data_IF_327615668797
#
_entry.id   IF_327615668797
#
_cell.length_a   1.000
_cell.length_b   1.000
_cell.length_c   1.000
_cell.angle_alpha   90.00
_cell.angle_beta   90.00
_cell.angle_gamma   90.00
#
_symmetry.space_group_name_H-M   'P 1'
#
loop_
_entity.id
_entity.type
_entity.pdbx_description
1 polymer ?
#
# COMPACT_ATOMS: atom_id res chain seq x y z
N UNK A 1 1.06 12.16 -11.12
CA UNK A 1 1.76 12.09 -9.65
C UNK A 1 1.46 13.58 -9.55
N UNK A 2 2.42 14.19 -10.03
CA UNK A 2 2.94 15.80 -9.79
C UNK A 2 1.27 16.71 -9.70
N UNK A 3 0.19 16.64 -10.32
CA UNK A 3 -0.50 17.05 -10.58
C UNK A 3 -1.70 17.01 -9.15
N UNK A 4 -1.33 15.77 -8.84
CA UNK A 4 -2.76 15.27 -7.40
C UNK A 4 -1.80 15.90 -6.42
N UNK A 5 -0.27 16.00 -6.28
CA UNK A 5 0.46 16.78 -5.23
C UNK A 5 -0.36 18.36 -5.34
N UNK A 6 0.16 18.79 -6.39
CA UNK A 6 -0.06 20.44 -7.05
C UNK A 6 -1.70 20.40 -6.22
N UNK A 7 -2.70 19.72 -7.06
CA UNK A 7 -4.23 20.03 -6.41
C UNK A 7 -4.10 19.73 -4.77
N UNK A 8 -3.36 19.09 -4.00
CA UNK A 8 -3.36 18.93 -2.50
C UNK A 8 -2.91 20.31 -1.89
N UNK A 9 -2.01 20.71 -2.34
CA UNK A 9 -1.24 21.83 -1.90
C UNK A 9 -1.37 23.20 -2.37
N UNK A 10 -2.27 23.40 -3.58
CA UNK A 10 -3.38 24.23 -3.25
C UNK A 10 -4.30 24.59 -2.62
N UNK A 11 -4.90 25.69 -2.05
CA UNK A 11 -5.88 26.73 -1.14
C UNK A 11 -7.00 26.73 -1.20
N UNK A 12 -7.76 26.05 -2.88
CA UNK A 12 -8.72 26.38 -3.43
C UNK A 12 -9.02 25.32 -3.83
N UNK A 13 -8.60 23.84 -4.15
CA UNK A 13 -9.35 22.59 -4.97
C UNK A 13 -10.66 22.30 -4.22
N UNK A 14 -11.60 21.59 -4.74
CA UNK A 14 -12.56 20.99 -4.57
C UNK A 14 -12.57 19.61 -5.00
N UNK A 15 -13.64 19.11 -4.40
CA UNK A 15 -14.11 17.34 -4.63
C UNK A 15 -14.00 17.53 -6.15
N UNK A 16 -14.59 18.16 -6.81
CA UNK A 16 -14.60 18.02 -8.45
C UNK A 16 -13.69 18.39 -8.85
N UNK A 17 -12.28 18.77 -8.69
CA UNK A 17 -11.37 18.80 -9.08
C UNK A 17 -10.25 17.56 -8.53
N UNK A 18 -10.05 16.78 -7.64
CA UNK A 18 -10.21 15.81 -7.30
C UNK A 18 -10.80 14.35 -8.16
N UNK A 19 -12.14 14.66 -8.40
CA UNK A 19 -12.71 13.74 -9.14
C UNK A 19 -12.06 13.46 -10.57
N UNK A 20 -11.86 14.51 -11.14
CA UNK A 20 -11.43 14.94 -12.08
C UNK A 20 -9.94 14.89 -12.77
N UNK A 21 -8.77 14.77 -11.97
CA UNK A 21 -7.65 14.62 -12.26
C UNK A 21 -7.56 12.99 -12.39
N UNK A 22 -6.60 13.32 -13.61
CA UNK A 22 -5.99 11.37 -14.17
C UNK A 22 -5.18 10.79 -13.07
N UNK A 23 -5.95 9.61 -12.51
CA UNK A 23 -4.77 8.28 -11.45
C UNK A 23 -3.56 8.08 -12.36
N UNK A 24 -2.61 7.86 -12.08
CA UNK A 24 -1.51 7.11 -12.79
C UNK A 24 -1.68 5.56 -12.67
N UNK A 25 -0.78 5.33 -14.11
CA UNK A 25 -0.58 3.90 -13.78
C UNK A 25 -0.05 3.16 -13.04
N UNK A 26 1.32 3.90 -11.85
CA UNK A 26 1.98 3.40 -11.25
C UNK A 26 2.28 4.42 -9.91
N UNK A 27 2.45 4.13 -8.87
CA UNK A 27 2.71 4.66 -7.73
C UNK A 27 4.12 3.99 -7.00
N UNK A 28 4.81 4.95 -6.36
CA UNK A 28 5.89 4.84 -5.48
C UNK A 28 5.29 3.94 -4.10
N UNK A 29 5.93 2.60 -4.01
CA UNK A 29 6.03 2.26 -2.74
C UNK A 29 7.06 1.61 -1.49
N UNK A 30 6.68 1.52 -0.66
CA UNK A 30 7.49 0.74 0.22
C UNK A 30 7.62 -0.90 0.40
N UNK A 31 8.34 -1.76 -0.55
CA UNK A 31 7.42 -3.44 -0.28
C UNK A 31 9.00 -4.50 0.19
N UNK A 32 8.39 -5.47 0.86
CA UNK A 32 8.73 -6.41 0.95
C UNK A 32 8.90 -7.31 -0.50
N UNK A 33 9.99 -8.08 -0.99
CA UNK A 33 9.41 -9.14 -1.57
C UNK A 33 9.27 -10.48 -1.91
N UNK A 34 8.73 -11.36 -2.05
CA UNK A 34 8.20 -13.03 -2.18
C UNK A 34 9.58 -13.93 -1.65
N UNK A 35 10.32 -13.67 -2.61
CA UNK A 35 11.83 -14.04 -3.38
C UNK A 35 12.62 -14.56 -2.06
N UNK A 36 12.47 -13.30 -1.84
CA UNK A 36 13.67 -12.92 -0.06
C UNK A 36 12.57 -13.03 0.89
N UNK A 37 11.84 -13.83 1.59
CA UNK A 37 10.98 -14.45 2.59
C UNK A 37 11.75 -14.65 3.56
N UNK A 38 12.97 -15.62 2.76
CA UNK A 38 13.98 -16.61 3.48
C UNK A 38 15.38 -16.00 3.62
N UNK A 39 15.57 -14.55 3.57
CA UNK A 39 16.93 -14.29 3.06
C UNK A 39 17.31 -14.17 4.52
N UNK A 40 16.47 -13.81 5.74
CA UNK A 40 17.24 -14.25 7.38
C UNK A 40 17.15 -15.27 7.52
N UNK A 41 17.24 -16.34 7.24
CA UNK A 41 17.04 -17.89 7.72
C UNK A 41 18.06 -17.78 8.49
N UNK A 42 18.00 -18.27 10.03
CA UNK A 42 19.56 -19.05 10.74
C UNK A 42 20.25 -17.58 11.11
N UNK A 43 19.67 -16.09 11.07
CA UNK A 43 19.59 -15.18 11.65
C UNK A 43 19.71 -14.94 13.24
N UNK A 44 19.86 -14.27 13.89
CA UNK A 44 19.37 -13.59 15.24
C UNK A 44 18.33 -12.60 14.65
N UNK A 45 17.05 -12.60 15.16
CA UNK A 45 16.62 -10.96 14.88
C UNK A 45 16.79 -10.07 15.27
N UNK A 46 17.96 -9.61 16.15
CA UNK A 46 18.45 -8.47 16.49
C UNK A 46 19.23 -7.97 15.28
N UNK A 47 19.93 -8.97 14.56
CA UNK A 47 20.65 -8.74 13.05
C UNK A 47 19.65 -8.61 11.86
N UNK A 48 18.90 -9.06 11.85
CA UNK A 48 17.70 -8.97 10.80
C UNK A 48 17.57 -7.24 10.44
N UNK A 49 18.12 -7.21 9.40
CA UNK A 49 18.21 -5.63 8.88
C UNK A 49 17.33 -5.01 8.17
N UNK A 50 16.47 -4.32 8.39
CA UNK A 50 15.09 -4.24 7.59
C UNK A 50 15.76 -2.93 6.23
N UNK A 51 16.71 -2.88 6.37
CA UNK A 51 16.98 -1.84 5.25
C UNK A 51 17.53 -2.79 3.90
N UNK A 52 17.59 -3.89 4.18
CA UNK A 52 18.26 -5.23 3.04
C UNK A 52 17.44 -5.74 2.52
N UNK A 53 15.55 -5.76 3.32
CA UNK A 53 14.71 -6.39 2.55
C UNK A 53 13.36 -5.19 2.33
N UNK A 54 13.84 -4.13 2.67
CA UNK A 54 12.78 -2.98 2.15
C UNK A 54 12.95 -2.21 0.87
N UNK A 55 12.61 -2.46 -0.07
CA UNK A 55 12.67 -1.81 -1.54
C UNK A 55 12.04 -0.62 -1.66
N UNK A 56 12.10 0.44 -2.73
CA UNK A 56 11.70 1.25 -2.72
C UNK A 56 11.05 1.31 -4.67
N UNK A 57 10.02 0.67 -4.42
CA UNK A 57 9.26 0.46 -5.88
C UNK A 57 8.06 1.43 -7.02
N UNK A 58 8.11 1.00 -7.68
CA UNK A 58 6.98 1.34 -8.72
C UNK A 58 5.97 -0.10 -8.61
N UNK A 59 4.73 0.52 -8.90
CA UNK A 59 3.85 -1.07 -8.38
C UNK A 59 2.84 -0.23 -9.30
N UNK A 60 1.53 -0.79 -9.73
CA UNK A 60 0.83 -0.86 -10.56
C UNK A 60 -0.13 -0.78 -9.79
N UNK A 61 -1.44 0.44 -9.51
CA UNK A 61 -2.23 1.31 -9.42
C UNK A 61 -3.26 0.26 -9.25
N UNK A 62 -4.18 -0.62 -8.34
CA UNK A 62 -4.83 -1.60 -8.02
C UNK A 62 -6.37 -1.39 -8.64
N UNK A 63 -7.06 -1.76 -9.23
CA UNK A 63 -8.17 -2.02 -9.35
C UNK A 63 -9.19 -1.38 -8.20
N UNK A 64 -10.37 -0.40 -8.26
CA UNK A 64 -11.07 -0.19 -7.23
C UNK A 64 -12.70 -1.14 -6.82
N UNK A 65 -12.26 -1.68 -5.56
CA UNK A 65 -13.38 -2.71 -5.37
C UNK A 65 -14.61 -1.84 -4.73
N UNK A 66 -15.59 -2.42 -4.40
CA UNK A 66 -16.87 -1.81 -3.82
C UNK A 66 -16.17 -1.57 -2.22
N UNK A 67 -16.98 -0.40 -1.65
CA UNK A 67 -16.82 -0.16 -0.71
C UNK A 67 -15.39 0.78 -0.25
N UNK A 68 -14.52 0.59 -0.83
CA UNK A 68 -13.02 1.26 -1.55
C UNK A 68 -13.04 2.58 -1.35
N UNK A 69 -11.41 3.14 -0.52
CA UNK A 69 -11.33 4.43 -1.45
C UNK A 69 -9.89 4.43 -2.06
N UNK A 70 -9.50 5.11 -2.77
CA UNK A 70 -8.08 4.95 -3.09
C UNK A 70 -7.83 6.69 -2.60
N UNK A 71 -6.49 6.72 -1.38
CA UNK A 71 -6.13 7.53 -1.21
C UNK A 71 -4.46 8.09 -1.70
N UNK A 72 -4.50 9.15 -1.78
CA UNK A 72 -3.30 10.26 -1.76
C UNK A 72 -2.47 9.94 -0.89
N UNK A 73 -1.48 9.36 -0.23
CA UNK A 73 -1.14 9.37 1.31
C UNK A 73 0.43 10.37 0.94
N UNK A 74 0.02 11.70 1.94
CA UNK A 74 0.78 12.43 2.65
C UNK A 74 1.45 12.15 3.47
N UNK A 75 1.39 11.78 4.17
CA UNK A 75 2.05 11.04 5.02
C UNK A 75 1.85 9.37 5.61
N UNK A 76 3.01 8.53 6.29
CA UNK A 76 2.21 7.28 6.85
C UNK A 76 3.25 7.37 8.26
N UNK A 77 3.32 6.61 8.88
CA UNK A 77 3.83 6.04 10.17
C UNK A 77 5.00 4.50 10.30
N UNK A 78 5.82 4.72 11.03
CA UNK A 78 6.46 3.29 11.11
C UNK A 78 6.37 2.77 12.74
N UNK A 79 5.13 1.71 12.49
CA UNK A 79 5.03 1.04 13.05
C UNK A 79 5.59 -0.48 13.74
N UNK A 80 5.39 -1.12 15.15
CA UNK A 80 6.15 -2.77 15.16
C UNK A 80 5.50 -3.84 13.82
N UNK A 81 4.39 -3.82 13.40
CA UNK A 81 4.12 -4.76 12.44
C UNK A 81 4.94 -4.17 11.33
N UNK A 82 5.52 -3.34 10.92
CA UNK A 82 6.23 -2.82 9.77
C UNK A 82 7.70 -2.95 10.14
N UNK A 83 8.12 -3.14 10.96
CA UNK A 83 9.41 -3.75 11.52
C UNK A 83 9.39 -5.15 11.57
N UNK A 84 8.10 -5.50 12.25
CA UNK A 84 8.39 -7.45 11.80
C UNK A 84 7.96 -8.06 10.46
N UNK A 85 7.21 -6.90 9.79
CA UNK A 85 7.12 -7.49 8.13
C UNK A 85 8.27 -7.21 7.20
N UNK A 86 9.52 -6.47 7.46
CA UNK A 86 10.50 -6.09 7.52
C UNK A 86 11.59 -7.09 7.63
N UNK A 87 11.51 -8.22 8.64
CA UNK A 87 12.15 -9.26 8.93
C UNK A 87 11.58 -10.48 8.62
N UNK A 88 10.51 -10.53 8.17
CA UNK A 88 9.34 -11.63 7.83
C UNK A 88 9.63 -12.29 9.50
N UNK A 89 9.10 -11.91 10.54
CA UNK A 89 8.75 -12.66 11.81
C UNK A 89 7.37 -12.31 12.35
N UNK A 90 6.73 -13.21 13.24
CA UNK A 90 7.06 -14.50 13.65
C UNK A 90 7.16 -15.25 12.21
N UNK A 91 6.64 -14.86 10.97
CA UNK A 91 6.32 -15.68 9.62
C UNK A 91 6.54 -14.35 8.38
N UNK A 92 6.78 -14.58 7.69
CA UNK A 92 6.33 -13.65 6.18
C UNK A 92 4.65 -13.42 6.21
N UNK A 93 4.78 -12.21 5.84
CA UNK A 93 3.42 -12.22 5.53
C UNK A 93 2.86 -12.25 4.16
N UNK A 94 3.17 -13.36 3.19
CA UNK A 94 3.14 -13.68 2.03
C UNK A 94 2.20 -14.60 2.46
N UNK A 95 2.51 -15.43 3.31
CA UNK A 95 1.13 -16.90 3.81
C UNK A 95 0.34 -16.25 4.44
N UNK A 96 -0.09 -14.78 4.82
CA UNK A 96 -1.23 -14.81 4.78
C UNK A 96 -2.22 -14.00 3.68
N UNK A 97 -1.48 -13.32 2.67
CA UNK A 97 -2.10 -12.93 1.63
C UNK A 97 -2.82 -13.98 0.52
N UNK A 98 -1.64 -14.57 0.39
CA UNK A 98 -2.12 -15.84 -0.35
C UNK A 98 -3.40 -16.94 0.17
N UNK A 99 -3.41 -16.68 1.29
CA UNK A 99 -4.62 -17.75 1.91
C UNK A 99 -5.54 -16.53 1.85
N UNK A 100 -5.60 -15.42 2.22
CA UNK A 100 -6.63 -14.43 1.97
C UNK A 100 -6.98 -14.28 0.50
N UNK A 101 -5.99 -14.34 -0.69
CA UNK A 101 -6.04 -14.46 -2.08
C UNK A 101 -6.85 -15.26 -2.21
N UNK A 102 -7.10 -16.59 -2.04
CA UNK A 102 -7.85 -17.76 -2.24
C UNK A 102 -9.48 -17.40 -1.43
N UNK A 103 -10.06 -16.74 -1.14
CA UNK A 103 -11.13 -16.32 -0.49
C UNK A 103 -11.96 -15.56 -1.42
N UNK A 104 -11.76 -14.75 -2.53
CA UNK A 104 -12.53 -14.05 -3.72
C UNK A 104 -11.72 -13.51 -4.43
N UNK A 105 -12.43 -13.67 -5.93
CA UNK A 105 -11.43 -12.35 -7.07
C UNK A 105 -11.04 -10.99 -6.60
N UNK A 106 -11.77 -10.41 -5.63
CA UNK A 106 -11.26 -8.85 -5.33
C UNK A 106 -10.21 -9.24 -4.20
N UNK A 107 -10.06 -10.10 -3.11
CA UNK A 107 -9.29 -10.93 -2.57
C UNK A 107 -7.74 -10.77 -3.47
N UNK A 108 -7.91 -11.50 -4.50
CA UNK A 108 -6.91 -11.93 -4.99
C UNK A 108 -5.78 -11.26 -5.53
N UNK A 109 -6.40 -10.01 -5.62
CA UNK A 109 -5.68 -8.56 -5.77
C UNK A 109 -4.57 -8.25 -4.67
N UNK A 110 -4.73 -8.90 -3.11
CA UNK A 110 -3.83 -8.67 -2.45
C UNK A 110 -1.92 -9.68 -2.16
N UNK A 111 -2.78 -10.99 -3.78
CA UNK A 111 -1.71 -12.11 -3.74
C UNK A 111 -0.86 -11.63 -4.72
N UNK A 112 0.83 -11.06 -4.25
CA UNK A 112 1.25 -10.23 -5.20
C UNK A 112 2.59 -10.77 -4.82
N UNK A 113 3.83 -10.89 -5.54
CA UNK A 113 5.04 -11.30 -5.80
C UNK A 113 5.65 -10.11 -4.66
N UNK A 114 5.07 -9.26 -4.39
CA UNK A 114 5.48 -8.04 -3.28
C UNK A 114 4.31 -7.31 -2.46
N UNK A 115 4.45 -7.17 -1.23
CA UNK A 115 3.55 -6.68 0.38
C UNK A 115 4.46 -4.98 0.34
N UNK A 116 3.05 -4.09 0.09
CA UNK A 116 3.91 -2.83 -0.09
C UNK A 116 2.90 -2.76 1.77
N UNK A 117 4.05 -2.15 2.41
CA UNK A 117 3.99 -1.56 3.89
C UNK A 117 3.35 -0.69 4.21
N UNK A 118 2.91 -0.49 5.60
CA UNK A 118 2.54 1.06 5.97
C UNK A 118 1.12 0.53 6.29
N UNK A 119 0.47 0.85 7.60
CA UNK A 119 -0.65 0.57 9.02
C UNK A 119 -1.11 1.73 9.11
N UNK A 120 -0.64 3.10 9.02
CA UNK A 120 -1.00 4.61 9.07
C UNK A 120 -1.11 5.60 7.53
N UNK A 121 -2.20 5.72 7.56
CA UNK A 121 -2.05 7.31 6.59
C UNK A 121 -3.10 8.20 7.34
N UNK A 122 -2.05 9.78 6.34
CA UNK A 122 -2.73 10.74 6.41
C UNK A 122 -2.81 11.21 5.02
N UNK A 123 -4.35 12.02 4.46
CA UNK A 123 -4.26 12.37 2.95
C UNK A 123 -5.60 12.43 2.31
N UNK A 124 -5.47 12.53 1.09
CA UNK A 124 -6.75 12.97 0.08
C UNK A 124 -7.49 11.80 -0.38
N UNK A 125 -8.80 11.78 -0.16
CA UNK A 125 -9.68 10.27 -0.72
C UNK A 125 -9.33 11.21 -2.75
N UNK A 126 -9.10 10.32 -3.37
CA UNK A 126 -8.99 10.36 -4.66
C UNK A 126 -10.04 9.95 -5.49
N UNK A 127 -10.78 8.61 -5.57
CA UNK A 127 -11.57 7.67 -5.62
C UNK A 127 -12.48 7.03 -4.38
N UNK A 128 -13.79 7.22 -5.33
CA UNK A 128 -14.75 5.99 -3.95
C UNK A 128 -14.80 4.73 -4.88
N UNK A 129 -15.38 3.52 -4.18
CA UNK A 129 -15.87 2.50 -4.86
C UNK A 129 -17.69 1.96 -5.16
N UNK A 130 -18.03 1.50 -5.76
CA UNK A 130 -18.87 1.11 -5.03
C UNK A 130 -19.77 1.14 -4.32
N UNK A 131 -20.96 1.69 -3.83
CA UNK A 131 -21.60 2.21 -2.42
C UNK A 131 -20.89 2.85 -1.34
N UNK A 132 -19.88 3.79 -1.45
CA UNK A 132 -19.55 4.05 -0.90
C UNK A 132 -20.70 5.78 -0.61
N UNK A 133 -21.11 5.70 0.35
CA UNK A 133 -21.83 7.54 0.55
C UNK A 133 -21.31 8.03 1.86
N UNK A 134 -19.93 8.02 2.58
CA UNK A 134 -20.00 8.78 3.64
C UNK A 134 -18.56 9.60 2.74
N UNK A 135 -18.09 9.09 2.11
CA UNK A 135 -16.28 10.06 1.21
C UNK A 135 -16.90 10.30 0.06
N UNK A 136 -16.42 11.50 0.03
CA UNK A 136 -16.20 11.65 -1.41
C UNK A 136 -14.28 12.12 -1.93
N UNK A 137 -14.65 12.36 -2.87
CA UNK A 137 -12.88 12.31 -4.04
C UNK A 137 -12.75 14.62 -3.09
#
# INVERSE_FOLDING_TARGET
MKEILDAILASDSKPADFANLALPESYRAVTVHKDEADMFAGMPTRQKDPRKSLHLDQVPLPELGPGEALVAVMASSVNYNSVWTSIFEPVPTFGFLERYGRTSPLARRHDLPYHIIGSDLAGVVLRTGPGVNAWQP
#
